data_IF_778590858677
#
_entry.id   IF_778590858677
#
_cell.length_a   1.000
_cell.length_b   1.000
_cell.length_c   1.000
_cell.angle_alpha   90.00
_cell.angle_beta   90.00
_cell.angle_gamma   90.00
#
_symmetry.space_group_name_H-M   'P 1'
#
loop_
_entity.id
_entity.type
_entity.pdbx_description
1 polymer ?
#
# COMPACT_ATOMS: atom_id res chain seq x y z
N UNK A 1 -11.72 -0.32 -35.24
CA UNK A 1 -12.00 -1.37 -35.45
C UNK A 1 -11.30 -2.27 -33.98
N UNK A 2 -9.69 -2.43 -34.09
CA UNK A 2 -9.89 -3.63 -33.55
C UNK A 2 -9.81 -3.26 -31.88
N UNK A 3 -9.43 -1.99 -31.24
CA UNK A 3 -9.93 -1.51 -29.89
C UNK A 3 -11.52 -1.84 -29.98
N UNK A 4 -12.46 -1.44 -30.45
CA UNK A 4 -13.80 -1.81 -30.36
C UNK A 4 -14.21 -3.07 -30.16
N UNK A 5 -13.79 -3.99 -31.15
CA UNK A 5 -13.39 -5.75 -31.16
C UNK A 5 -12.93 -6.07 -29.51
N UNK A 6 -12.00 -5.81 -29.00
CA UNK A 6 -11.69 -5.89 -27.55
C UNK A 6 -12.60 -4.63 -26.20
N UNK A 7 -12.99 -3.88 -26.49
CA UNK A 7 -14.09 -3.68 -25.41
C UNK A 7 -14.94 -4.40 -25.20
N UNK A 8 -15.62 -4.78 -26.49
CA UNK A 8 -16.74 -5.34 -26.60
C UNK A 8 -16.55 -7.02 -26.23
N UNK A 9 -15.76 -7.87 -26.28
CA UNK A 9 -15.02 -8.80 -25.46
C UNK A 9 -14.61 -8.90 -24.26
N UNK A 10 -14.19 -7.55 -23.61
CA UNK A 10 -14.32 -7.20 -22.01
C UNK A 10 -15.53 -7.29 -21.64
N UNK A 11 -16.91 -6.59 -22.32
CA UNK A 11 -18.10 -6.43 -22.33
C UNK A 11 -18.29 -7.49 -22.17
N UNK A 12 -18.60 -8.16 -22.75
CA UNK A 12 -19.30 -9.41 -22.77
C UNK A 12 -18.64 -10.34 -21.97
N UNK A 13 -17.53 -10.78 -21.82
CA UNK A 13 -17.17 -11.27 -20.60
C UNK A 13 -17.18 -11.18 -19.11
N UNK A 14 -17.41 -10.06 -18.43
CA UNK A 14 -18.38 -9.05 -17.75
C UNK A 14 -20.09 -9.82 -17.51
N UNK A 15 -20.36 -9.17 -18.35
CA UNK A 15 -22.04 -9.77 -19.03
C UNK A 15 -22.04 -11.70 -18.29
N UNK A 16 -20.85 -12.31 -18.85
CA UNK A 16 -21.19 -13.70 -18.42
C UNK A 16 -20.90 -13.88 -17.04
N UNK A 17 -19.70 -12.95 -16.28
CA UNK A 17 -19.49 -13.23 -15.10
C UNK A 17 -20.55 -13.02 -13.97
N UNK A 18 -21.47 -11.51 -14.64
CA UNK A 18 -22.24 -11.33 -14.08
C UNK A 18 -23.94 -12.02 -13.83
N UNK A 19 -23.94 -13.34 -15.17
CA UNK A 19 -24.96 -13.73 -15.18
C UNK A 19 -24.71 -15.18 -14.58
N UNK A 20 -23.15 -15.87 -14.34
CA UNK A 20 -23.18 -16.74 -13.62
C UNK A 20 -23.09 -16.82 -12.18
N UNK A 21 -22.93 -15.33 -11.65
CA UNK A 21 -22.67 -15.02 -10.21
C UNK A 21 -23.88 -14.27 -9.84
N UNK A 22 -24.66 -14.10 -10.47
CA UNK A 22 -26.00 -12.72 -9.85
C UNK A 22 -27.31 -13.88 -10.79
N UNK A 23 -27.17 -14.46 -11.28
CA UNK A 23 -28.56 -15.16 -11.98
C UNK A 23 -29.45 -16.15 -10.84
N UNK A 24 -29.64 -15.94 -10.08
CA UNK A 24 -29.94 -16.62 -8.45
C UNK A 24 -30.72 -15.21 -7.99
N UNK A 25 -30.40 -14.19 -7.69
CA UNK A 25 -30.12 -13.08 -7.48
C UNK A 25 -31.43 -11.87 -7.99
N UNK A 26 -31.25 -12.44 -9.45
CA UNK A 26 -31.29 -11.11 -10.75
C UNK A 26 -32.99 -11.98 -11.17
N UNK A 27 -33.59 -10.76 -11.14
CA UNK A 27 -35.10 -11.24 -12.26
C UNK A 27 -34.77 -11.86 -13.34
N UNK A 28 -35.79 -13.37 -13.49
CA UNK A 28 -36.08 -13.77 -14.81
C UNK A 28 -35.94 -12.40 -16.25
N UNK A 29 -36.73 -11.08 -16.20
CA UNK A 29 -36.81 -10.35 -16.98
C UNK A 29 -35.64 -9.48 -17.10
N UNK A 30 -34.83 -9.43 -16.80
CA UNK A 30 -33.59 -8.80 -16.48
C UNK A 30 -32.28 -10.29 -17.33
N UNK A 31 -32.95 -11.32 -16.94
CA UNK A 31 -31.64 -12.30 -17.40
C UNK A 31 -32.06 -12.45 -19.18
N UNK A 32 -33.24 -12.19 -19.38
CA UNK A 32 -33.58 -12.28 -20.72
C UNK A 32 -33.12 -10.96 -21.88
N UNK A 33 -33.55 -9.96 -20.79
CA UNK A 33 -32.85 -8.48 -21.47
C UNK A 33 -31.06 -8.87 -21.99
N UNK A 34 -30.36 -9.46 -20.65
CA UNK A 34 -29.13 -9.64 -20.77
C UNK A 34 -28.40 -10.30 -22.00
N UNK A 35 -29.17 -11.59 -21.90
CA UNK A 35 -29.23 -12.13 -23.24
C UNK A 35 -29.71 -12.02 -24.34
N UNK A 36 -30.51 -11.12 -25.00
CA UNK A 36 -30.77 -10.59 -25.82
C UNK A 36 -29.33 -9.41 -26.22
N UNK A 37 -28.99 -8.95 -25.23
CA UNK A 37 -28.28 -7.73 -25.68
C UNK A 37 -27.03 -8.27 -25.89
N UNK A 38 -26.41 -9.78 -25.24
CA UNK A 38 -25.52 -10.03 -25.87
C UNK A 38 -25.52 -11.15 -27.01
N UNK A 39 -26.65 -11.75 -27.24
CA UNK A 39 -26.30 -12.27 -28.55
C UNK A 39 -27.42 -11.37 -29.58
N UNK A 40 -27.25 -10.03 -29.26
CA UNK A 40 -27.43 -9.38 -30.40
C UNK A 40 -25.56 -8.37 -30.56
N UNK A 41 -24.66 -8.15 -29.49
CA UNK A 41 -23.05 -7.71 -29.77
C UNK A 41 -22.48 -9.00 -30.43
N UNK A 42 -22.77 -10.49 -29.88
CA UNK A 42 -22.09 -11.22 -30.57
C UNK A 42 -22.25 -11.33 -32.34
N UNK A 43 -23.50 -11.18 -32.38
CA UNK A 43 -24.12 -11.43 -33.75
C UNK A 43 -23.93 -10.21 -34.55
N UNK A 44 -23.40 -9.03 -34.67
CA UNK A 44 -22.68 -7.97 -34.59
C UNK A 44 -21.02 -8.13 -34.77
N UNK A 45 -20.65 -8.96 -33.88
CA UNK A 45 -18.93 -8.99 -33.91
C UNK A 45 -18.68 -10.19 -34.68
N UNK A 46 -19.92 -10.53 -35.19
CA UNK A 46 -19.24 -12.04 -36.30
C UNK A 46 -19.88 -11.73 -37.78
N UNK A 47 -20.00 -10.28 -37.89
CA UNK A 47 -20.66 -10.04 -39.29
C UNK A 47 -19.29 -9.41 -39.94
N UNK A 48 -19.16 -9.11 -41.03
CA UNK A 48 -17.83 -9.06 -41.92
C UNK A 48 -17.76 -7.69 -41.85
N UNK A 49 -18.02 -6.98 -41.70
CA UNK A 49 -18.67 -4.86 -41.30
C UNK A 49 -19.06 -4.92 -40.08
N UNK A 50 -18.13 -3.91 -39.30
CA UNK A 50 -19.05 -3.43 -38.11
C UNK A 50 -18.86 -2.14 -38.33
N UNK A 51 -20.70 -1.68 -38.29
CA UNK A 51 -20.69 -0.19 -38.33
C UNK A 51 -20.80 0.42 -37.09
N UNK A 52 -19.78 1.15 -36.54
CA UNK A 52 -19.29 2.11 -35.58
C UNK A 52 -20.04 2.32 -34.82
N UNK A 53 -21.01 2.99 -34.99
CA UNK A 53 -22.60 4.16 -34.98
C UNK A 53 -23.22 2.81 -33.59
N UNK A 54 -23.90 2.06 -34.56
CA UNK A 54 -25.34 1.01 -33.88
C UNK A 54 -24.33 0.15 -32.82
N UNK A 55 -22.67 -0.27 -32.91
CA UNK A 55 -21.96 -0.94 -32.35
C UNK A 55 -22.25 -0.56 -30.94
N UNK A 56 -21.38 0.86 -30.82
CA UNK A 56 -20.97 1.86 -29.79
C UNK A 56 -22.80 1.84 -29.08
N UNK A 57 -23.70 1.95 -29.54
CA UNK A 57 -24.72 2.20 -29.19
C UNK A 57 -25.20 0.72 -28.58
N UNK A 58 -25.25 -0.33 -28.88
CA UNK A 58 -25.17 -1.72 -28.51
C UNK A 58 -24.91 -2.00 -27.50
N UNK A 59 -23.04 -1.33 -27.02
CA UNK A 59 -22.16 -1.82 -25.94
C UNK A 59 -22.88 -0.67 -24.51
N UNK A 60 -22.86 0.06 -25.20
CA UNK A 60 -23.24 1.29 -24.42
C UNK A 60 -24.80 0.98 -23.81
N UNK A 61 -25.57 0.22 -24.12
CA UNK A 61 -26.85 -0.19 -23.30
C UNK A 61 -26.94 -1.41 -22.94
N UNK A 62 -25.74 -2.38 -23.50
CA UNK A 62 -25.48 -3.75 -22.63
C UNK A 62 -24.17 -3.11 -21.04
N UNK A 63 -23.94 -2.11 -21.35
CA UNK A 63 -22.67 -1.39 -19.84
C UNK A 63 -23.72 -0.83 -19.18
N UNK A 64 -24.62 -0.19 -19.25
CA UNK A 64 -25.79 0.79 -18.48
C UNK A 64 -26.81 -0.64 -17.88
N UNK A 65 -27.19 -1.77 -18.92
CA UNK A 65 -27.69 -2.93 -18.10
C UNK A 65 -26.96 -3.57 -17.00
N UNK A 66 -25.42 -3.71 -17.18
CA UNK A 66 -24.82 -4.37 -16.06
C UNK A 66 -24.56 -3.67 -15.20
N UNK A 67 -24.59 -2.26 -15.06
CA UNK A 67 -24.62 -1.55 -13.91
C UNK A 67 -25.62 -1.30 -13.35
N UNK A 68 -27.08 -2.03 -13.86
CA UNK A 68 -27.76 -2.21 -12.67
C UNK A 68 -28.04 -3.47 -12.00
N UNK A 69 -27.62 -4.35 -13.45
CA UNK A 69 -27.87 -5.52 -12.45
C UNK A 69 -26.16 -6.07 -12.15
N UNK A 70 -25.09 -5.89 -12.12
CA UNK A 70 -23.99 -5.93 -11.90
C UNK A 70 -23.35 -6.34 -10.61
N UNK A 71 -24.20 -5.13 -9.38
CA UNK A 71 -23.68 -5.11 -8.30
C UNK A 71 -22.24 -4.79 -7.81
N UNK A 72 -21.73 -5.46 -7.51
CA UNK A 72 -20.16 -5.37 -7.28
C UNK A 72 -19.22 -5.92 -8.27
N UNK A 73 -19.63 -6.59 -8.71
CA UNK A 73 -19.15 -7.04 -10.15
C UNK A 73 -18.66 -5.80 -11.39
N UNK A 74 -19.62 -5.31 -11.41
CA UNK A 74 -19.61 -4.42 -12.86
C UNK A 74 -19.98 -2.48 -12.09
N UNK A 75 -19.19 -1.78 -12.64
CA UNK A 75 -18.34 -1.59 -13.32
C UNK A 75 -16.77 -2.17 -12.47
N UNK A 76 -16.23 -3.01 -13.46
CA UNK A 76 -14.72 -2.79 -12.55
C UNK A 76 -13.99 -1.91 -12.51
N UNK A 77 -13.43 -1.67 -11.28
CA UNK A 77 -12.62 -0.56 -10.78
C UNK A 77 -11.15 -1.05 -10.95
N UNK A 78 -10.39 -0.45 -11.28
CA UNK A 78 -8.68 -0.33 -11.24
C UNK A 78 -8.39 -0.79 -9.94
N UNK A 79 -8.77 -0.48 -9.00
CA UNK A 79 -8.37 -1.15 -7.92
C UNK A 79 -8.96 -2.86 -7.82
N UNK A 80 -9.61 -3.30 -8.13
CA UNK A 80 -10.26 -4.43 -7.77
C UNK A 80 -9.68 -5.03 -8.85
N UNK A 81 -9.03 -4.84 -10.00
CA UNK A 81 -8.56 -5.22 -10.87
C UNK A 81 -6.98 -5.55 -10.72
N UNK A 82 -6.23 -5.09 -10.39
CA UNK A 82 -4.74 -4.35 -10.13
C UNK A 82 -4.25 -4.69 -8.63
N UNK A 83 -5.61 -5.12 -7.67
CA UNK A 83 -4.78 -5.47 -5.95
C UNK A 83 -3.79 -6.21 -5.97
N UNK A 84 -4.18 -7.53 -6.77
CA UNK A 84 -3.14 -8.86 -6.57
C UNK A 84 -2.16 -8.33 -7.21
N UNK A 85 -1.65 -7.68 -9.02
CA UNK A 85 -0.57 -7.27 -8.98
C UNK A 85 -0.11 -6.37 -8.20
N UNK A 86 -0.18 -5.48 -7.63
CA UNK A 86 0.23 -4.91 -6.39
C UNK A 86 0.56 -4.88 -5.40
N UNK A 87 -0.26 -6.00 -4.70
CA UNK A 87 0.50 -6.70 -4.06
C UNK A 87 1.70 -7.93 -4.25
N UNK A 88 1.83 -8.23 -5.03
CA UNK A 88 2.83 -9.32 -5.68
C UNK A 88 4.31 -8.13 -5.62
N UNK A 89 3.67 -7.29 -6.64
CA UNK A 89 5.17 -5.71 -6.60
C UNK A 89 5.56 -5.13 -5.11
N UNK A 90 4.76 -5.02 -4.13
CA UNK A 90 5.00 -4.90 -2.97
C UNK A 90 5.70 -5.62 -2.68
N UNK A 91 5.48 -6.89 -2.75
CA UNK A 91 6.28 -7.88 -1.75
C UNK A 91 7.30 -8.11 -2.10
N UNK A 92 7.57 -7.99 -3.55
CA UNK A 92 9.00 -8.05 -4.11
C UNK A 92 10.33 -7.14 -4.08
N UNK A 93 9.36 -5.56 -4.23
CA UNK A 93 10.02 -4.50 -3.38
C UNK A 93 10.55 -4.54 -2.51
N UNK A 94 9.65 -5.12 -1.25
CA UNK A 94 10.08 -5.27 -0.07
C UNK A 94 10.92 -6.41 0.31
N UNK A 95 11.23 -8.02 -0.70
CA UNK A 95 11.98 -8.46 -0.69
C UNK A 95 13.18 -8.11 -1.22
N UNK A 96 13.10 -7.18 -2.46
CA UNK A 96 14.31 -6.67 -2.75
C UNK A 96 15.37 -5.75 -1.76
N UNK A 97 14.63 -5.05 -1.22
CA UNK A 97 15.04 -4.32 -0.34
C UNK A 97 15.49 -4.96 0.71
N UNK A 98 14.70 -5.86 1.53
CA UNK A 98 15.37 -6.89 2.84
C UNK A 98 16.32 -7.91 2.44
N UNK A 99 16.60 -7.89 1.34
CA UNK A 99 17.49 -8.99 0.86
C UNK A 99 19.15 -8.61 -0.04
N UNK A 100 18.79 -7.52 -0.46
CA UNK A 100 20.23 -6.41 -0.82
C UNK A 100 20.51 -5.14 -0.48
N UNK A 101 19.68 -4.60 0.07
CA UNK A 101 19.97 -3.08 0.36
C UNK A 101 19.90 -3.04 2.12
N UNK A 102 18.79 -3.70 2.57
CA UNK A 102 18.98 -3.79 4.18
C UNK A 102 18.94 -5.48 4.44
N UNK A 103 20.66 -5.67 4.41
CA UNK A 103 20.89 -7.12 5.03
C UNK A 103 20.58 -7.12 6.66
N UNK A 104 19.64 -8.18 7.00
CA UNK A 104 19.73 -8.36 8.21
C UNK A 104 21.00 -9.49 8.73
N UNK A 105 21.92 -8.06 8.86
CA UNK A 105 23.25 -8.72 9.67
C UNK A 105 22.21 -8.44 11.36
N UNK A 106 22.64 -9.77 11.32
CA UNK A 106 22.27 -10.03 12.84
C UNK A 106 23.74 -9.95 13.42
N UNK A 107 24.22 -8.81 13.75
CA UNK A 107 25.23 -8.07 14.68
C UNK A 107 25.47 -9.32 15.47
N UNK A 108 26.89 -10.30 14.98
CA UNK A 108 27.34 -11.44 15.39
C UNK A 108 28.82 -9.91 16.38
N UNK A 109 27.82 -9.20 16.80
CA UNK A 109 28.57 -8.39 17.61
C UNK A 109 27.74 -8.23 19.10
N UNK A 110 26.50 -9.32 19.24
CA UNK A 110 25.07 -8.50 20.28
C UNK A 110 26.08 -8.41 21.40
N UNK A 111 26.82 -8.34 22.17
CA UNK A 111 27.53 -8.06 23.43
C UNK A 111 27.96 -6.66 23.40
N UNK A 112 28.47 -6.05 22.31
CA UNK A 112 28.84 -4.62 22.08
C UNK A 112 27.66 -3.28 22.13
N UNK A 113 26.45 -3.97 21.37
CA UNK A 113 25.63 -2.36 21.39
C UNK A 113 24.88 -2.16 22.72
N UNK A 114 25.10 -2.33 23.54
CA UNK A 114 24.27 -1.84 25.24
C UNK A 114 24.95 -0.20 25.24
N UNK A 115 26.13 0.02 25.52
CA UNK A 115 26.62 1.23 24.92
C UNK A 115 27.16 2.07 24.43
N UNK A 116 27.16 1.39 22.92
CA UNK A 116 27.02 1.96 21.72
C UNK A 116 26.45 3.10 21.56
N UNK A 117 26.44 4.42 22.29
CA UNK A 117 25.41 5.61 22.07
C UNK A 117 25.37 6.13 23.68
N UNK A 118 26.06 5.78 24.77
CA UNK A 118 26.11 6.48 26.13
C UNK A 118 27.43 7.22 26.04
N UNK A 119 27.45 8.30 25.40
CA UNK A 119 28.30 9.38 25.14
C UNK A 119 28.71 10.21 27.01
N UNK A 120 29.39 10.35 27.28
CA UNK A 120 29.47 10.71 28.99
C UNK A 120 30.42 12.19 28.45
N UNK A 121 30.26 13.39 28.53
CA UNK A 121 31.09 14.61 29.07
C UNK A 121 30.82 14.12 30.28
N UNK A 122 32.25 14.86 30.85
CA UNK A 122 32.79 15.53 32.04
C UNK A 122 33.25 16.28 31.95
N UNK A 123 33.26 17.34 32.95
CA UNK A 123 33.12 18.91 33.07
C UNK A 123 34.05 18.85 34.77
N UNK A 124 35.15 19.15 34.47
CA UNK A 124 35.79 19.37 35.81
C UNK A 124 35.24 21.03 36.81
N UNK A 125 34.99 22.19 35.90
CA UNK A 125 34.36 23.20 36.68
C UNK A 125 32.92 23.48 36.37
N UNK A 126 32.10 23.91 37.12
CA UNK A 126 31.07 24.19 37.27
C UNK A 126 30.82 25.28 36.29
N UNK A 127 31.37 26.40 35.56
CA UNK A 127 31.75 27.05 34.81
C UNK A 127 31.78 26.95 33.19
N UNK A 128 32.32 25.68 33.02
CA UNK A 128 32.78 24.94 31.39
C UNK A 128 31.35 23.92 31.45
N UNK A 129 30.02 23.30 32.97
CA UNK A 129 29.28 22.89 32.25
C UNK A 129 28.04 23.99 32.01
N UNK A 130 26.83 23.08 30.89
CA UNK A 130 26.37 23.61 30.03
C UNK A 130 24.89 24.43 31.22
N UNK A 131 25.11 25.55 30.79
CA UNK A 131 23.76 26.59 31.62
C UNK A 131 22.68 25.68 31.37
N UNK A 132 21.54 26.33 32.54
CA UNK A 132 20.01 25.44 32.93
C UNK A 132 19.47 25.94 31.34
N UNK A 133 18.87 26.39 30.51
CA UNK A 133 18.96 26.70 29.27
C UNK A 133 19.05 25.22 28.40
N UNK A 134 20.77 24.86 28.48
CA UNK A 134 21.35 24.71 27.61
C UNK A 134 20.94 23.12 28.23
N UNK A 135 20.82 22.42 29.60
CA UNK A 135 21.34 21.43 29.99
C UNK A 135 19.44 20.75 29.40
N UNK A 136 18.29 21.67 29.58
CA UNK A 136 17.29 21.19 28.94
C UNK A 136 16.75 20.83 27.43
N UNK A 137 17.92 21.73 26.69
CA UNK A 137 17.93 21.78 25.30
C UNK A 137 18.47 20.09 25.09
N UNK A 138 19.48 20.03 25.70
CA UNK A 138 19.94 18.83 25.67
C UNK A 138 19.08 17.29 25.80
N UNK A 139 18.66 17.69 27.01
CA UNK A 139 17.65 16.52 27.75
C UNK A 139 16.46 15.81 26.80
N UNK A 140 15.60 17.22 25.94
CA UNK A 140 15.06 17.28 25.22
C UNK A 140 15.10 16.82 23.89
N UNK A 141 16.60 16.96 23.58
CA UNK A 141 17.15 16.61 22.10
C UNK A 141 17.74 15.04 22.12
N UNK A 142 18.98 15.28 23.05
CA UNK A 142 19.69 14.15 23.23
C UNK A 142 19.46 13.22 24.05
N UNK A 143 18.64 13.44 25.58
CA UNK A 143 17.89 12.38 26.48
C UNK A 143 19.02 12.74 27.55
N UNK A 144 19.99 13.80 27.18
CA UNK A 144 21.26 13.76 28.50
C UNK A 144 20.52 14.03 29.95
N UNK A 145 21.60 13.43 30.84
CA UNK A 145 21.17 13.41 32.01
C UNK A 145 22.25 13.86 32.39
N UNK A 146 22.13 15.09 33.47
CA UNK A 146 23.19 15.69 33.96
C UNK A 146 23.26 15.24 35.23
N UNK A 147 24.72 15.06 35.93
CA UNK A 147 24.42 15.35 37.21
C UNK A 147 25.97 15.93 37.81
N UNK A 148 25.98 16.80 38.60
CA UNK A 148 26.72 17.22 39.60
C UNK A 148 27.26 16.56 41.19
N UNK A 149 28.58 16.44 41.11
CA UNK A 149 29.27 16.08 42.67
C UNK A 149 30.43 16.74 42.66
N UNK A 150 30.61 17.54 44.44
CA UNK A 150 31.47 18.42 44.73
C UNK A 150 32.20 17.39 45.46
N UNK A 151 33.69 17.60 45.23
CA UNK A 151 34.56 16.22 46.15
C UNK A 151 34.56 17.02 47.46
N UNK A 152 34.01 16.74 48.74
CA UNK A 152 34.07 17.44 50.01
C UNK A 152 36.09 17.29 50.58
N UNK A 153 36.86 16.67 50.11
CA UNK A 153 38.17 16.37 50.46
C UNK A 153 38.78 16.05 48.83
N UNK A 154 40.18 16.32 48.92
CA UNK A 154 40.72 15.60 48.06
C UNK A 154 40.99 14.36 47.88
N UNK A 155 40.78 14.13 46.41
CA UNK A 155 40.55 12.28 46.15
C UNK A 155 39.98 12.49 44.83
N UNK A 156 39.58 10.98 44.06
CA UNK A 156 38.90 10.66 42.75
C UNK A 156 37.29 10.55 43.55
N UNK A 157 36.51 10.84 42.33
CA UNK A 157 35.19 11.02 42.75
C UNK A 157 34.76 9.94 41.71
N UNK A 158 33.98 8.94 41.81
CA UNK A 158 33.27 8.06 40.63
C UNK A 158 31.99 8.24 40.78
N UNK A 159 30.99 8.64 39.69
CA UNK A 159 29.63 8.66 39.77
C UNK A 159 28.98 7.42 38.91
N UNK A 160 28.38 6.96 39.58
CA UNK A 160 27.24 5.00 38.88
C UNK A 160 26.49 5.68 38.35
N UNK A 161 27.07 5.55 36.68
CA UNK A 161 25.85 5.62 35.84
C UNK A 161 24.31 4.56 35.97
N UNK A 162 23.29 4.46 36.54
CA UNK A 162 22.31 3.66 36.58
C UNK A 162 21.05 3.94 35.28
N UNK A 163 21.35 3.09 34.11
CA UNK A 163 20.36 3.23 33.91
C UNK A 163 18.89 4.40 33.42
#
# INVERSE_FOLDING_TARGET
>A
MKKLRKQAKELLHAASKVYHYRRDVTSEARLQELEKSVSEIETMLHGESIDSVPFTAALDRLDTLLRKIGGKLHPKTFWSDNLEVILVAAIIVIGVRTFFFQPFIIPTNSMYPTYNGMNTAVYESSEASPNALRQVFNKLTLGAKHKSLIAESSGHVSLVLVP
#
